data_IF_309680501505
#
_entry.id   IF_309680501505
#
_cell.length_a   1.000
_cell.length_b   1.000
_cell.length_c   1.000
_cell.angle_alpha   90.00
_cell.angle_beta   90.00
_cell.angle_gamma   90.00
#
_symmetry.space_group_name_H-M   'P 1'
#
loop_
_entity.id
_entity.type
_entity.pdbx_description
1 polymer ?
#
# COMPACT_ATOMS: atom_id res chain seq x y z
N UNK A 1 -51.31 -2.34 -23.16
CA UNK A 1 -49.92 -3.00 -23.57
C UNK A 1 -48.41 -2.53 -23.28
N UNK A 2 -48.52 -1.82 -24.24
CA UNK A 2 -47.05 -1.07 -24.42
C UNK A 2 -46.76 0.02 -23.97
N UNK A 3 -47.90 0.65 -23.38
CA UNK A 3 -47.55 2.02 -21.95
C UNK A 3 -47.23 1.66 -20.92
N UNK A 4 -47.35 0.28 -20.50
CA UNK A 4 -46.97 -0.08 -19.20
C UNK A 4 -45.53 -0.58 -19.32
N UNK A 5 -45.33 -1.37 -20.57
CA UNK A 5 -44.06 -2.06 -20.74
C UNK A 5 -42.75 -0.78 -21.14
N UNK A 6 -43.24 0.45 -21.51
CA UNK A 6 -42.72 1.65 -21.53
C UNK A 6 -42.22 1.95 -19.64
N UNK A 7 -43.42 2.26 -19.57
CA UNK A 7 -43.18 2.59 -17.60
C UNK A 7 -42.08 1.75 -16.64
N UNK A 8 -42.21 0.46 -17.36
CA UNK A 8 -41.65 -0.45 -16.28
C UNK A 8 -40.07 -0.24 -16.95
N UNK A 9 -39.83 0.21 -17.90
CA UNK A 9 -38.39 0.34 -18.44
C UNK A 9 -38.05 1.36 -18.07
N UNK A 10 -38.76 2.58 -17.90
CA UNK A 10 -38.37 3.75 -17.08
C UNK A 10 -37.61 3.49 -15.77
N UNK A 11 -38.67 2.60 -15.19
CA UNK A 11 -38.53 2.49 -13.45
C UNK A 11 -36.66 1.78 -13.37
N UNK A 12 -37.11 0.23 -14.64
CA UNK A 12 -35.70 -0.11 -13.77
C UNK A 12 -34.41 0.63 -14.78
N UNK A 13 -34.11 1.84 -15.77
CA UNK A 13 -33.35 2.01 -15.33
C UNK A 13 -33.32 3.23 -14.37
N UNK A 14 -33.94 3.96 -14.05
CA UNK A 14 -34.37 4.77 -12.87
C UNK A 14 -33.24 4.20 -11.32
N UNK A 15 -33.97 2.82 -11.07
CA UNK A 15 -33.61 1.89 -10.19
C UNK A 15 -31.87 1.42 -10.73
N UNK A 16 -31.46 1.27 -11.78
CA UNK A 16 -30.07 1.02 -12.05
C UNK A 16 -28.80 2.37 -11.78
N UNK A 17 -29.25 3.47 -12.16
CA UNK A 17 -28.55 4.54 -11.88
C UNK A 17 -28.28 4.96 -9.71
N UNK A 18 -28.94 4.28 -9.09
CA UNK A 18 -29.04 5.14 -8.35
C UNK A 18 -27.69 3.93 -7.30
N UNK A 19 -27.73 3.14 -8.07
CA UNK A 19 -26.70 1.85 -7.75
C UNK A 19 -25.47 1.55 -7.72
N UNK A 20 -24.80 3.46 -8.42
CA UNK A 20 -23.26 3.64 -8.87
C UNK A 20 -22.71 4.30 -7.97
N UNK A 21 -23.55 4.94 -6.93
CA UNK A 21 -23.22 6.11 -6.16
C UNK A 21 -22.55 5.82 -4.75
N UNK A 22 -22.38 4.64 -4.39
CA UNK A 22 -21.96 4.06 -3.46
C UNK A 22 -20.25 3.57 -3.87
N UNK A 23 -19.60 3.84 -4.64
CA UNK A 23 -17.88 3.66 -4.20
C UNK A 23 -17.48 4.66 -3.32
N UNK A 24 -17.30 4.37 -1.70
CA UNK A 24 -16.61 5.61 -0.77
C UNK A 24 -15.41 4.78 -0.69
N UNK A 25 -14.58 6.07 -0.87
CA UNK A 25 -13.34 5.57 -0.29
C UNK A 25 -13.27 6.11 1.06
N UNK A 26 -13.27 4.73 1.75
CA UNK A 26 -12.79 5.29 3.37
C UNK A 26 -12.09 5.58 3.58
N UNK A 27 -11.43 6.67 4.46
CA UNK A 27 -10.94 7.56 5.02
C UNK A 27 -9.46 6.77 5.47
N UNK A 28 -8.17 6.30 4.57
CA UNK A 28 -7.06 5.70 4.45
C UNK A 28 -6.52 6.33 5.83
N UNK A 29 -6.35 7.26 6.41
CA UNK A 29 -5.72 8.77 7.73
C UNK A 29 -6.90 7.34 9.11
N UNK A 30 -7.94 7.13 8.99
CA UNK A 30 -8.72 6.59 9.61
C UNK A 30 -8.34 4.75 9.87
N UNK A 31 -7.72 4.42 8.80
CA UNK A 31 -7.67 3.11 9.16
C UNK A 31 -5.92 3.04 9.31
N UNK A 32 -5.04 4.02 8.69
CA UNK A 32 -3.84 4.18 8.85
C UNK A 32 -3.31 5.96 9.07
N UNK A 33 -3.27 5.90 10.68
CA UNK A 33 -3.25 7.19 11.12
C UNK A 33 -1.93 7.43 10.97
N UNK A 34 -1.26 7.88 9.83
CA UNK A 34 -0.05 8.84 9.33
C UNK A 34 0.14 9.60 10.88
N UNK A 35 0.98 9.59 11.55
CA UNK A 35 1.03 10.37 12.78
C UNK A 35 1.21 11.73 12.20
N UNK A 36 0.56 13.06 12.05
CA UNK A 36 0.65 14.27 11.86
C UNK A 36 1.53 14.89 13.02
N UNK A 37 2.05 14.77 13.76
CA UNK A 37 3.17 15.05 15.13
C UNK A 37 4.43 14.25 14.85
N UNK A 38 5.42 14.28 14.24
CA UNK A 38 6.93 13.71 14.27
C UNK A 38 6.73 12.11 13.71
N UNK A 39 7.87 11.73 12.98
CA UNK A 39 7.97 10.47 12.84
C UNK A 39 7.70 9.84 14.26
N UNK A 40 6.81 8.88 14.47
CA UNK A 40 6.70 7.72 15.48
C UNK A 40 7.54 6.30 14.92
N UNK A 41 8.01 5.72 15.85
CA UNK A 41 9.11 4.59 15.90
C UNK A 41 8.70 4.07 17.01
N UNK A 42 7.77 3.66 17.74
CA UNK A 42 7.39 3.01 18.70
C UNK A 42 6.09 1.91 18.30
N UNK A 43 7.05 0.66 18.53
CA UNK A 43 6.23 -0.22 18.13
C UNK A 43 6.29 -0.41 16.47
N UNK A 44 6.75 -0.03 16.04
CA UNK A 44 6.44 0.05 14.57
C UNK A 44 6.38 -1.97 14.19
N UNK A 45 4.85 -1.66 13.22
CA UNK A 45 4.51 -2.84 13.35
C UNK A 45 4.06 -2.57 11.23
N UNK A 46 4.07 -3.99 10.89
CA UNK A 46 3.73 -4.15 9.38
C UNK A 46 2.36 -3.45 9.15
N UNK A 47 1.44 -3.83 9.88
CA UNK A 47 0.48 -3.63 9.22
C UNK A 47 0.11 -1.60 9.62
N UNK A 48 0.45 -1.30 10.73
CA UNK A 48 0.21 0.19 10.98
C UNK A 48 1.60 1.27 10.60
N UNK A 49 2.61 0.66 10.28
CA UNK A 49 3.38 1.54 9.75
C UNK A 49 4.01 1.52 7.97
N UNK A 50 4.16 -0.07 7.83
CA UNK A 50 5.66 -0.44 6.69
C UNK A 50 4.53 -0.85 5.65
N UNK A 51 3.31 -1.14 5.92
CA UNK A 51 2.07 -1.62 4.83
C UNK A 51 2.10 -0.41 3.99
N UNK A 52 1.69 0.43 5.09
CA UNK A 52 0.89 1.97 4.02
C UNK A 52 2.37 2.38 3.47
N UNK A 53 3.68 2.49 4.06
CA UNK A 53 4.82 2.77 2.97
C UNK A 53 4.94 1.90 1.68
N UNK A 54 4.29 0.62 1.97
CA UNK A 54 4.64 -0.07 0.85
C UNK A 54 3.96 0.38 -0.21
N UNK A 55 2.65 0.38 0.12
CA UNK A 55 1.44 0.91 -0.43
C UNK A 55 1.99 2.50 -1.36
N UNK A 56 2.07 2.88 -0.70
CA UNK A 56 2.55 4.35 -1.63
C UNK A 56 3.53 4.59 -2.28
N UNK A 57 5.23 3.57 -1.95
CA UNK A 57 5.94 3.39 -2.00
C UNK A 57 6.71 2.66 -3.46
N UNK A 58 6.23 1.42 -3.41
CA UNK A 58 6.58 0.20 -3.29
C UNK A 58 5.61 -0.49 -4.78
N UNK A 59 4.63 -0.63 -4.40
CA UNK A 59 3.61 -2.01 -4.88
C UNK A 59 3.11 -1.49 -6.33
N UNK A 60 3.16 0.11 -6.41
CA UNK A 60 2.93 0.55 -8.27
C UNK A 60 3.85 -1.08 -8.97
N UNK A 61 4.78 -1.60 -8.38
CA UNK A 61 5.73 -2.27 -9.06
C UNK A 61 5.92 -3.46 -8.61
N UNK A 62 5.60 -3.52 -7.55
CA UNK A 62 6.15 -4.90 -6.87
C UNK A 62 4.89 -5.66 -5.69
N UNK A 63 3.31 -4.38 -6.68
CA UNK A 63 2.54 -5.71 -5.87
C UNK A 63 1.33 -5.51 -6.80
N UNK A 64 0.26 -6.64 -6.57
CA UNK A 64 -0.76 -6.98 -7.82
C UNK A 64 -0.57 -8.53 -8.37
N UNK A 65 -1.22 -8.78 -9.57
CA UNK A 65 -0.82 -10.30 -9.90
C UNK A 65 0.54 -10.34 -10.43
N UNK A 66 1.09 -9.07 -10.83
CA UNK A 66 2.42 -9.88 -11.42
C UNK A 66 3.25 -8.44 -11.14
N UNK A 67 3.94 -8.81 -9.78
CA UNK A 67 4.70 -8.15 -9.57
C UNK A 67 6.14 -7.85 -10.59
N UNK A 68 7.06 -6.54 -11.03
CA UNK A 68 7.83 -6.47 -11.78
C UNK A 68 9.09 -7.39 -11.21
N UNK A 69 9.90 -7.99 -11.62
CA UNK A 69 11.21 -9.10 -11.40
C UNK A 69 11.09 -10.08 -10.53
N UNK A 70 9.28 -10.87 -9.92
CA UNK A 70 8.87 -11.59 -9.48
C UNK A 70 8.55 -10.96 -7.84
N UNK A 71 9.29 -10.03 -7.73
CA UNK A 71 9.57 -9.42 -6.41
C UNK A 71 8.72 -9.00 -5.65
N UNK A 72 7.61 -9.27 -4.70
CA UNK A 72 6.55 -9.16 -4.08
C UNK A 72 6.25 -7.86 -2.61
N UNK A 73 5.93 -6.97 -2.57
CA UNK A 73 6.01 -6.25 -1.71
C UNK A 73 4.50 -6.13 -1.17
N UNK A 74 3.47 -6.29 -1.26
CA UNK A 74 2.22 -6.39 -1.14
C UNK A 74 1.42 -7.19 0.20
N UNK A 75 2.57 -7.88 0.66
CA UNK A 75 2.05 -9.05 2.03
C UNK A 75 3.23 -9.17 2.90
N UNK A 76 2.61 -9.45 3.96
CA UNK A 76 3.54 -9.74 5.19
C UNK A 76 4.47 -10.49 4.69
N UNK A 77 4.11 -11.73 4.31
CA UNK A 77 5.46 -12.98 4.12
C UNK A 77 6.38 -12.50 2.83
N UNK A 78 5.99 -12.37 2.18
CA UNK A 78 6.98 -11.64 1.15
C UNK A 78 7.80 -10.77 1.45
N UNK A 79 7.50 -9.76 2.56
CA UNK A 79 8.24 -8.27 2.80
C UNK A 79 9.02 -8.40 3.90
N UNK A 80 8.73 -9.72 5.25
CA UNK A 80 9.30 -10.22 5.89
C UNK A 80 10.78 -11.03 5.17
N UNK A 81 10.21 -11.55 4.19
CA UNK A 81 11.91 -12.86 3.52
C UNK A 81 12.67 -11.83 2.93
N UNK A 82 12.20 -10.62 2.13
CA UNK A 82 13.05 -9.72 1.79
C UNK A 82 13.83 -8.83 2.77
N UNK A 83 12.94 -8.18 4.13
CA UNK A 83 13.39 -7.60 5.18
C UNK A 83 14.53 -8.65 5.62
N UNK A 84 14.34 -10.40 6.54
CA UNK A 84 15.61 -10.90 6.87
C UNK A 84 16.61 -11.44 5.92
N UNK A 85 16.71 -11.16 4.64
CA UNK A 85 18.02 -11.28 4.02
C UNK A 85 18.73 -10.02 3.27
N UNK A 86 18.30 -9.16 4.17
CA UNK A 86 18.72 -7.76 3.77
C UNK A 86 18.78 -6.95 2.50
N UNK A 87 17.83 -7.52 1.78
CA UNK A 87 17.05 -6.70 0.43
C UNK A 87 16.61 -5.85 0.64
N UNK A 88 15.40 -6.05 1.63
CA UNK A 88 15.04 -4.87 1.35
C UNK A 88 15.79 -3.41 2.06
N UNK A 89 16.42 -3.79 3.18
CA UNK A 89 17.20 -2.72 3.38
C UNK A 89 18.60 -2.04 2.49
N UNK A 90 18.64 -3.16 1.92
CA UNK A 90 20.04 -2.30 1.03
C UNK A 90 19.38 -1.88 -0.22
N UNK A 91 18.36 -2.14 -0.62
CA UNK A 91 17.48 -1.22 -2.16
C UNK A 91 17.07 0.09 -1.33
N UNK A 92 16.10 0.18 -0.13
CA UNK A 92 15.36 1.88 0.06
C UNK A 92 16.56 2.74 0.93
N UNK A 93 17.88 1.56 1.48
CA UNK A 93 19.27 2.53 1.66
C UNK A 93 20.02 3.14 0.66
N UNK A 94 20.04 2.47 -0.47
CA UNK A 94 20.44 2.74 -1.69
C UNK A 94 22.16 2.47 -1.34
N UNK A 95 22.63 1.23 -0.55
CA UNK A 95 23.52 0.78 -0.17
C UNK A 95 24.30 0.46 -1.26
N UNK A 96 25.87 0.50 -1.18
CA UNK A 96 26.65 -0.37 -2.85
C UNK A 96 26.11 -1.95 -2.77
N UNK A 97 26.31 -2.11 -3.88
CA UNK A 97 25.96 -3.26 -4.01
C UNK A 97 24.40 -3.66 -4.76
N UNK A 98 23.27 -2.80 -4.54
CA UNK A 98 21.99 -2.73 -4.33
C UNK A 98 21.52 -1.87 -6.14
N UNK A 99 20.49 -2.50 -6.10
CA UNK A 99 19.70 -1.11 -7.53
C UNK A 99 19.22 -0.40 -6.15
N UNK A 100 19.15 1.12 -6.30
CA UNK A 100 18.67 1.73 -5.48
C UNK A 100 16.70 1.84 -6.10
N UNK A 101 16.06 1.66 -4.83
CA UNK A 101 14.82 2.17 -5.00
C UNK A 101 14.20 3.12 -3.92
N UNK A 102 13.20 3.18 -4.61
CA UNK A 102 12.18 3.63 -5.44
C UNK A 102 13.23 3.65 -6.35
N UNK A 103 12.82 2.95 -8.03
CA UNK A 103 13.69 3.10 -9.22
C UNK A 103 13.54 4.81 -10.04
N UNK A 104 14.52 5.40 -10.17
CA UNK A 104 14.72 6.50 -10.43
C UNK A 104 14.15 7.43 -10.16
N UNK A 105 13.97 7.30 -8.41
CA UNK A 105 13.13 8.11 -7.93
C UNK A 105 13.92 8.54 -6.62
N UNK A 106 13.35 9.66 -5.50
CA UNK A 106 14.37 10.30 -4.98
C UNK A 106 14.35 9.06 -3.63
N UNK A 107 15.44 8.92 -2.94
CA UNK A 107 15.38 8.20 -1.42
C UNK A 107 13.82 8.72 -0.81
N UNK A 108 13.25 7.72 -0.20
CA UNK A 108 12.20 7.51 1.25
C UNK A 108 12.17 8.82 1.61
N UNK A 109 11.67 9.34 2.87
CA UNK A 109 11.87 10.08 3.33
C UNK A 109 12.10 9.60 4.52
N UNK A 110 13.42 11.23 5.35
CA UNK A 110 14.19 10.06 6.84
C UNK A 110 13.03 9.39 7.37
N UNK A 111 11.88 9.28 7.48
CA UNK A 111 11.10 8.82 8.69
C UNK A 111 10.61 7.83 7.88
N UNK A 112 10.19 7.86 6.67
CA UNK A 112 9.64 5.74 6.17
C UNK A 112 11.04 5.43 6.24
N UNK A 113 12.23 5.64 5.91
CA UNK A 113 13.24 4.91 6.45
C UNK A 113 13.68 4.29 7.91
N UNK A 114 13.54 5.28 8.57
CA UNK A 114 13.47 4.80 10.01
C UNK A 114 12.31 4.23 10.34
N UNK A 115 11.39 4.33 10.14
CA UNK A 115 10.36 3.15 10.43
C UNK A 115 10.61 1.58 9.80
N UNK A 116 11.11 1.77 8.28
CA UNK A 116 11.50 0.41 7.79
C UNK A 116 12.91 -0.42 8.57
N UNK A 117 13.83 0.79 9.06
CA UNK A 117 14.93 0.16 9.93
C UNK A 117 14.63 0.00 11.31
N UNK A 118 13.52 0.32 11.63
CA UNK A 118 13.18 -0.13 12.91
C UNK A 118 12.36 -1.38 13.13
N UNK A 119 11.58 -1.79 12.12
CA UNK A 119 10.77 -2.28 11.88
C UNK A 119 11.83 -3.59 11.83
N UNK A 120 12.94 -3.95 10.64
CA UNK A 120 13.66 -5.07 10.42
C UNK A 120 14.80 -5.52 11.80
N UNK A 121 14.41 -4.38 12.40
CA UNK A 121 16.28 -4.33 13.86
C UNK A 121 15.35 -5.28 15.24
N UNK A 122 13.71 -4.87 15.06
CA UNK A 122 12.91 -5.30 15.86
C UNK A 122 12.24 -6.40 15.33
N UNK A 123 12.84 -7.24 14.48
CA UNK A 123 12.55 -8.65 14.31
C UNK A 123 11.05 -8.45 13.50
N UNK A 124 10.72 -7.70 12.64
CA UNK A 124 9.61 -7.59 11.69
C UNK A 124 8.43 -7.78 12.19
N UNK A 125 7.79 -7.13 13.11
CA UNK A 125 6.39 -7.12 13.94
C UNK A 125 5.44 -7.00 12.99
N UNK A 126 4.26 -7.92 12.93
CA UNK A 126 3.43 -7.97 12.32
C UNK A 126 2.28 -6.65 12.39
#
# INVERSE_FOLDING_TARGET
MKKYLRGIIYFAVLLLVSILSSCHFDKEEVLYPKSSDGCDTLNVTYTNYIAPIMVDNCNGCHGGSFPEAGIRTDNYNDLKDLAENNSLAGVVNHEPGYSPMPKDKPKLSDCDLKQINIWIETGVQE
#
